data_IF_131683634164
#
_entry.id   IF_131683634164
#
_cell.length_a   1.000
_cell.length_b   1.000
_cell.length_c   1.000
_cell.angle_alpha   90.00
_cell.angle_beta   90.00
_cell.angle_gamma   90.00
#
_symmetry.space_group_name_H-M   'P 1'
#
loop_
_entity.id
_entity.type
_entity.pdbx_description
1 polymer ?
#
# COMPACT_ATOMS: atom_id res chain seq x y z
N UNK A 1 -3.91 -25.77 -27.09
CA UNK A 1 -5.36 -25.68 -26.14
C UNK A 1 -4.55 -25.50 -24.54
N UNK A 2 -4.19 -24.21 -24.04
CA UNK A 2 -3.93 -24.15 -22.95
C UNK A 2 -5.06 -24.20 -21.96
N UNK A 3 -5.20 -25.60 -21.72
CA UNK A 3 -5.94 -26.34 -20.40
C UNK A 3 -5.18 -25.64 -19.08
N UNK A 4 -5.69 -25.11 -17.98
CA UNK A 4 -5.45 -24.57 -16.96
C UNK A 4 -4.79 -26.01 -16.30
N UNK A 5 -5.51 -27.02 -16.16
CA UNK A 5 -5.16 -28.22 -15.64
C UNK A 5 -5.86 -28.31 -14.01
N UNK A 6 -6.61 -27.41 -14.16
CA UNK A 6 -7.56 -27.52 -12.49
C UNK A 6 -8.52 -28.79 -12.55
N UNK A 7 -9.06 -29.73 -11.82
CA UNK A 7 -9.59 -30.77 -11.24
C UNK A 7 -10.81 -30.47 -10.11
N UNK A 8 -11.71 -31.07 -10.13
CA UNK A 8 -12.75 -30.53 -9.48
C UNK A 8 -12.05 -31.38 -8.24
N UNK A 9 -12.23 -31.01 -6.92
CA UNK A 9 -11.55 -31.34 -5.70
C UNK A 9 -10.02 -30.97 -5.21
N UNK A 10 -9.27 -30.50 -6.43
CA UNK A 10 -8.03 -29.83 -6.34
C UNK A 10 -7.76 -29.21 -5.21
N UNK A 11 -6.39 -28.96 -4.70
CA UNK A 11 -6.34 -28.13 -3.30
C UNK A 11 -5.56 -27.01 -3.66
N UNK A 12 -6.43 -25.71 -3.83
CA UNK A 12 -5.37 -24.67 -4.27
C UNK A 12 -5.05 -23.70 -3.38
N UNK A 13 -3.81 -23.30 -2.97
CA UNK A 13 -2.89 -22.96 -2.01
C UNK A 13 -2.93 -21.39 -2.59
N UNK A 14 -3.66 -20.11 -2.26
CA UNK A 14 -3.16 -18.96 -2.74
C UNK A 14 -2.62 -18.30 -1.24
N UNK A 15 -1.57 -17.82 -1.30
CA UNK A 15 -0.23 -16.97 -0.31
C UNK A 15 -0.22 -15.95 -0.77
N UNK A 16 -0.89 -15.04 0.27
CA UNK A 16 -1.05 -13.40 0.29
C UNK A 16 -2.66 -13.05 0.19
N UNK A 17 -3.34 -12.70 1.13
CA UNK A 17 -4.71 -11.70 1.09
C UNK A 17 -4.71 -10.39 0.52
N UNK A 18 -4.07 -9.94 0.31
CA UNK A 18 -3.98 -8.74 -0.68
C UNK A 18 -5.22 -8.59 -1.74
N UNK A 19 -4.85 -7.40 -2.37
CA UNK A 19 -6.34 -7.22 -3.80
C UNK A 19 -6.30 -8.74 -4.50
N UNK A 20 -4.78 -9.36 -5.45
CA UNK A 20 -5.54 -10.12 -5.77
C UNK A 20 -5.80 -11.65 -5.39
N UNK A 21 -5.17 -12.03 -4.03
CA UNK A 21 -5.38 -13.37 -3.62
C UNK A 21 -6.74 -13.21 -2.97
N UNK A 22 -7.60 -12.31 -2.28
CA UNK A 22 -8.51 -11.88 -1.63
C UNK A 22 -9.78 -11.90 -3.12
N UNK A 23 -9.15 -11.02 -3.83
CA UNK A 23 -10.29 -11.43 -5.44
C UNK A 23 -10.20 -12.75 -5.87
N UNK A 24 -9.18 -13.50 -6.37
CA UNK A 24 -9.44 -14.71 -6.52
C UNK A 24 -10.01 -15.77 -5.38
N UNK A 25 -9.97 -15.53 -4.21
CA UNK A 25 -10.92 -16.49 -3.56
C UNK A 25 -11.77 -16.39 -3.23
N UNK A 26 -12.66 -14.92 -3.00
CA UNK A 26 -13.92 -14.67 -3.58
C UNK A 26 -14.47 -15.12 -4.94
N UNK A 27 -13.50 -15.33 -5.76
CA UNK A 27 -14.14 -15.85 -7.48
C UNK A 27 -14.43 -17.49 -7.01
N UNK A 28 -13.60 -18.08 -6.79
CA UNK A 28 -13.70 -19.39 -6.16
C UNK A 28 -14.41 -19.90 -5.21
N UNK A 29 -15.19 -19.40 -4.05
CA UNK A 29 -15.97 -19.83 -3.52
C UNK A 29 -17.04 -20.77 -3.77
N UNK A 30 -17.70 -20.42 -5.24
CA UNK A 30 -18.68 -21.79 -5.35
C UNK A 30 -17.93 -22.62 -6.43
N UNK A 31 -16.69 -23.15 -6.52
CA UNK A 31 -15.69 -23.68 -7.55
C UNK A 31 -15.72 -24.90 -6.86
N UNK A 32 -15.72 -26.09 -6.95
CA UNK A 32 -15.25 -27.22 -6.68
C UNK A 32 -14.21 -27.61 -6.28
N UNK A 33 -13.48 -26.92 -5.35
CA UNK A 33 -12.45 -26.67 -5.07
C UNK A 33 -11.98 -26.60 -3.38
N UNK A 34 -10.52 -27.04 -2.98
CA UNK A 34 -10.51 -27.02 -1.58
C UNK A 34 -9.43 -25.66 -1.66
N UNK A 35 -9.67 -24.67 -1.77
CA UNK A 35 -9.69 -23.34 -1.31
C UNK A 35 -8.35 -22.81 0.39
N UNK A 36 -7.05 -22.58 0.35
CA UNK A 36 -6.89 -21.98 1.32
C UNK A 36 -6.30 -21.08 1.22
N UNK A 37 -6.44 -19.57 1.72
CA UNK A 37 -5.92 -19.08 1.52
C UNK A 37 -4.97 -18.49 2.83
N UNK A 38 -3.73 -18.14 2.70
CA UNK A 38 -2.63 -17.98 3.43
C UNK A 38 -2.14 -16.71 3.63
N UNK A 39 -2.23 -15.94 4.59
CA UNK A 39 -1.83 -14.76 4.91
C UNK A 39 -0.78 -14.71 6.56
N UNK A 40 -0.04 -13.67 6.56
CA UNK A 40 0.63 -13.54 7.42
C UNK A 40 -0.35 -12.66 8.74
N UNK A 41 -1.13 -11.60 7.85
CA UNK A 41 -2.00 -11.03 9.06
C UNK A 41 -3.72 -11.74 8.61
N UNK A 42 -4.62 -11.50 9.75
CA UNK A 42 -5.60 -12.23 10.01
C UNK A 42 -6.73 -11.63 9.03
N UNK A 43 -6.29 -10.53 8.26
CA UNK A 43 -7.34 -9.37 7.74
C UNK A 43 -6.75 -8.85 6.53
N UNK A 44 -7.50 -8.13 5.99
CA UNK A 44 -7.48 -7.80 4.15
C UNK A 44 -7.01 -6.14 4.99
N UNK A 45 -6.25 -5.57 4.31
CA UNK A 45 -6.23 -4.21 4.25
C UNK A 45 -6.01 -3.11 3.20
N UNK A 46 -7.07 -2.26 3.07
CA UNK A 46 -7.16 -1.72 1.95
C UNK A 46 -6.19 -0.35 1.66
N UNK A 47 -4.89 -0.53 1.60
CA UNK A 47 -3.99 0.25 1.08
C UNK A 47 -4.59 1.81 0.74
N UNK A 48 -4.99 1.91 -0.13
CA UNK A 48 -5.48 3.84 -0.57
C UNK A 48 -5.45 4.51 0.80
N UNK A 49 -6.10 4.01 1.69
CA UNK A 49 -6.98 4.88 2.50
C UNK A 49 -5.38 5.03 4.40
N UNK A 50 -4.48 4.25 3.77
CA UNK A 50 -3.52 3.89 4.75
C UNK A 50 -2.85 5.90 5.85
N UNK A 51 -2.55 6.81 4.57
CA UNK A 51 -2.40 8.05 4.81
C UNK A 51 -3.57 8.15 5.57
N UNK A 52 -4.53 8.05 5.48
CA UNK A 52 -5.77 8.69 6.92
C UNK A 52 -5.39 7.91 8.16
N UNK A 53 -5.06 6.83 8.15
CA UNK A 53 -4.66 6.40 9.57
C UNK A 53 -3.40 6.93 9.86
N UNK A 54 -2.46 7.42 9.11
CA UNK A 54 -1.29 8.01 9.48
C UNK A 54 -1.16 9.27 9.91
N UNK A 55 -2.58 10.06 9.44
CA UNK A 55 -3.05 11.60 9.42
C UNK A 55 -4.30 11.56 10.86
N UNK A 56 -4.16 10.11 11.10
CA UNK A 56 -5.27 9.97 12.54
C UNK A 56 -7.31 10.56 12.11
N UNK A 57 -7.33 10.37 10.94
CA UNK A 57 -8.73 10.52 10.23
C UNK A 57 -9.34 9.52 9.88
N UNK A 58 -8.58 7.77 9.99
CA UNK A 58 -9.46 7.11 10.08
C UNK A 58 -8.97 6.06 10.62
N UNK A 59 -10.18 5.45 11.87
CA UNK A 59 -9.48 4.33 12.34
C UNK A 59 -9.30 2.93 11.48
N UNK A 60 -8.22 2.44 12.06
CA UNK A 60 -7.51 1.18 11.29
C UNK A 60 -8.49 0.29 11.63
N UNK A 61 -9.87 -0.19 11.98
CA UNK A 61 -10.52 -0.79 11.97
C UNK A 61 -11.84 -1.16 10.97
N UNK A 62 -11.97 0.49 10.41
CA UNK A 62 -12.56 1.00 8.97
C UNK A 62 -12.17 0.69 7.61
N UNK A 63 -10.66 -0.29 7.85
CA UNK A 63 -10.02 -0.27 6.56
C UNK A 63 -9.72 -1.69 6.72
N UNK A 64 -9.68 -2.42 7.77
CA UNK A 64 -9.24 -3.54 8.17
C UNK A 64 -10.31 -4.78 8.08
N UNK A 65 -10.16 -5.83 7.05
CA UNK A 65 -11.25 -6.81 7.01
C UNK A 65 -11.29 -8.37 7.38
N UNK A 66 -11.23 -8.61 8.49
CA UNK A 66 -10.93 -10.22 8.99
C UNK A 66 -11.20 -10.94 7.69
N UNK A 67 -10.43 -12.04 7.48
CA UNK A 67 -10.60 -12.87 6.14
C UNK A 67 -11.69 -13.75 7.00
N UNK A 68 -11.88 -14.51 8.51
CA UNK A 68 -12.62 -15.31 9.01
C UNK A 68 -14.18 -14.86 8.77
N UNK A 69 -14.03 -13.52 8.93
CA UNK A 69 -15.24 -12.76 8.63
C UNK A 69 -15.75 -12.76 7.15
N UNK A 70 -14.88 -12.99 5.79
CA UNK A 70 -15.20 -12.39 5.21
C UNK A 70 -15.56 -14.24 4.52
N UNK A 71 -14.97 -14.80 4.97
CA UNK A 71 -15.31 -16.47 4.66
C UNK A 71 -16.19 -17.17 5.30
N UNK A 72 -17.07 -16.40 6.50
CA UNK A 72 -17.66 -17.26 7.41
C UNK A 72 -18.33 -17.98 6.48
N UNK A 73 -19.32 -17.94 5.81
CA UNK A 73 -20.57 -18.59 5.21
C UNK A 73 -20.22 -19.44 4.07
N UNK A 74 -18.57 -19.15 3.83
CA UNK A 74 -17.90 -20.58 2.84
C UNK A 74 -17.57 -22.08 3.42
N UNK A 75 -17.92 -22.65 3.06
CA UNK A 75 -17.58 -24.52 3.10
C UNK A 75 -16.16 -24.74 2.37
N UNK A 76 -15.73 -23.48 1.04
CA UNK A 76 -14.83 -24.11 -0.19
C UNK A 76 -13.64 -23.51 0.28
N UNK A 77 -14.12 -22.49 1.07
CA UNK A 77 -12.37 -21.19 1.66
C UNK A 77 -12.17 -21.55 3.13
N UNK A 78 -11.09 -22.48 3.20
CA UNK A 78 -10.29 -21.79 4.22
C UNK A 78 -9.33 -21.11 4.67
N UNK A 79 -9.00 -20.10 5.96
CA UNK A 79 -8.02 -18.99 6.03
C UNK A 79 -7.00 -19.61 7.23
N UNK A 80 -5.76 -19.60 6.88
CA UNK A 80 -4.42 -19.81 7.75
C UNK A 80 -3.98 -18.75 8.14
N UNK A 81 -3.64 -17.90 9.26
CA UNK A 81 -2.85 -17.38 9.53
C UNK A 81 -1.14 -17.87 9.75
N UNK A 82 -0.54 -17.44 8.10
CA UNK A 82 0.93 -18.21 8.82
C UNK A 82 2.18 -16.96 7.73
N UNK A 83 3.04 -17.11 8.24
CA UNK A 83 4.24 -16.47 6.95
C UNK A 83 4.64 -17.38 6.53
N UNK A 84 5.11 -17.60 5.12
CA UNK A 84 5.43 -18.62 4.01
C UNK A 84 6.92 -17.94 4.13
N UNK A 85 7.90 -19.01 4.37
CA UNK A 85 9.23 -19.05 4.13
C UNK A 85 9.71 -19.46 2.90
N UNK A 86 9.50 -20.25 2.47
CA UNK A 86 10.10 -21.28 1.72
C UNK A 86 9.02 -22.28 0.69
N UNK A 87 8.87 -22.04 -0.68
CA UNK A 87 8.29 -23.06 -1.68
C UNK A 87 9.24 -24.27 -2.21
N UNK A 88 8.67 -25.59 -1.85
CA UNK A 88 9.34 -26.96 -2.00
C UNK A 88 8.32 -27.34 -3.30
N UNK A 89 8.86 -27.12 -4.73
CA UNK A 89 7.91 -27.00 -6.02
C UNK A 89 7.82 -28.67 -6.38
N UNK A 90 9.05 -29.69 -6.36
CA UNK A 90 9.01 -30.64 -6.58
C UNK A 90 8.55 -31.67 -5.55
N UNK A 91 8.09 -31.53 -4.41
CA UNK A 91 7.37 -32.08 -3.20
C UNK A 91 5.68 -31.35 -3.27
N UNK A 92 5.28 -30.00 -4.08
CA UNK A 92 4.07 -29.53 -4.00
C UNK A 92 3.36 -28.78 -2.38
N UNK A 93 5.03 -27.98 -1.85
CA UNK A 93 4.98 -27.77 -0.39
C UNK A 93 5.07 -26.58 -0.45
N UNK A 94 4.51 -25.79 0.27
CA UNK A 94 4.98 -24.74 0.77
C UNK A 94 5.10 -24.75 2.70
N UNK A 95 6.07 -23.97 2.72
CA UNK A 95 6.91 -24.03 4.13
C UNK A 95 6.43 -22.71 4.90
N UNK A 96 5.97 -22.58 6.11
CA UNK A 96 5.36 -22.02 7.07
C UNK A 96 6.99 -21.45 8.20
N UNK A 97 6.74 -20.04 8.60
CA UNK A 97 8.48 -19.81 9.88
C UNK A 97 8.14 -20.46 10.78
N UNK A 98 6.37 -21.63 10.88
CA UNK A 98 6.90 -22.55 12.25
C UNK A 98 7.30 -23.81 11.99
N UNK A 99 8.12 -24.02 10.77
CA UNK A 99 8.29 -25.41 10.29
C UNK A 99 7.45 -25.98 9.96
N UNK A 100 5.82 -25.84 9.75
CA UNK A 100 5.08 -26.61 9.16
C UNK A 100 5.13 -26.75 7.70
N UNK A 101 4.45 -27.31 6.92
CA UNK A 101 4.14 -27.43 5.42
C UNK A 101 2.51 -27.26 5.05
N UNK A 102 2.40 -27.26 4.03
CA UNK A 102 0.99 -27.03 3.42
C UNK A 102 0.86 -27.60 2.11
N UNK A 103 0.17 -28.76 1.61
CA UNK A 103 0.48 -29.24 0.50
C UNK A 103 -0.57 -28.42 -0.70
N UNK A 104 -0.45 -28.22 -1.89
CA UNK A 104 -1.28 -27.94 -2.93
C UNK A 104 -1.09 -28.86 -4.24
N UNK A 105 -1.87 -28.91 -4.76
CA UNK A 105 -2.01 -29.21 -6.23
C UNK A 105 -1.88 -28.21 -7.01
N UNK A 106 -2.47 -26.92 -6.99
CA UNK A 106 -2.02 -25.38 -7.29
C UNK A 106 -1.65 -24.51 -6.38
N UNK A 107 -0.55 -24.09 -6.48
CA UNK A 107 0.19 -22.43 -5.79
C UNK A 107 -0.25 -21.34 -6.87
N UNK A 108 -0.86 -20.25 -5.73
CA UNK A 108 -0.96 -19.31 -6.14
C UNK A 108 -0.32 -18.08 -5.68
N UNK A 109 0.95 -17.19 -5.94
CA UNK A 109 1.63 -16.60 -5.16
C UNK A 109 0.96 -15.11 -5.18
N UNK A 110 0.91 -14.84 -4.30
CA UNK A 110 0.19 -13.27 -4.36
C UNK A 110 0.34 -12.01 -3.20
N UNK A 111 1.79 -12.43 -3.14
CA UNK A 111 2.52 -11.51 -1.79
C UNK A 111 2.62 -10.40 -1.88
N UNK A 112 1.93 -9.48 -2.86
CA UNK A 112 2.05 -8.28 -3.61
C UNK A 112 3.68 -7.68 -3.34
N UNK A 113 3.58 -6.40 -2.74
CA UNK A 113 5.02 -5.58 -2.98
C UNK A 113 5.68 -5.24 -1.27
N UNK A 114 6.69 -4.93 -0.65
CA UNK A 114 6.89 -4.26 0.41
C UNK A 114 7.76 -2.79 -0.34
N UNK A 115 8.21 -2.38 1.06
CA UNK A 115 9.12 -0.90 0.32
C UNK A 115 9.92 -0.93 -0.08
N UNK A 116 10.71 -0.44 -1.37
CA UNK A 116 12.26 -0.46 -1.52
C UNK A 116 12.85 0.87 -0.94
N UNK A 117 13.95 0.56 -0.47
CA UNK A 117 14.70 0.99 0.22
C UNK A 117 16.25 1.28 -0.58
N UNK A 118 16.08 0.71 -2.03
CA UNK A 118 16.93 1.12 -3.05
C UNK A 118 18.47 -0.03 -2.21
N UNK A 119 18.46 -0.80 -1.35
CA UNK A 119 19.33 -1.56 -0.96
C UNK A 119 20.48 -0.69 0.48
N UNK A 120 19.66 0.35 0.46
CA UNK A 120 20.26 1.46 1.32
C UNK A 120 19.38 0.70 2.93
N UNK A 121 20.83 -0.05 3.95
CA UNK A 121 20.04 -0.28 5.25
C UNK A 121 20.00 0.69 6.14
N UNK A 122 20.49 1.46 6.17
CA UNK A 122 20.31 2.68 7.34
C UNK A 122 18.73 3.88 6.85
N UNK A 123 18.55 3.87 5.36
CA UNK A 123 17.33 4.12 5.93
C UNK A 123 16.41 3.21 5.64
N UNK A 124 16.15 2.01 5.19
CA UNK A 124 15.59 0.64 5.71
C UNK A 124 15.26 0.76 7.42
N UNK A 125 16.34 1.29 8.15
CA UNK A 125 16.09 0.95 9.89
C UNK A 125 15.64 1.86 10.60
N UNK A 126 15.45 3.01 9.96
CA UNK A 126 15.24 4.51 10.43
C UNK A 126 14.08 5.04 9.89
N UNK A 127 13.75 4.81 8.93
CA UNK A 127 12.27 5.37 8.27
C UNK A 127 11.55 4.69 8.39
N UNK A 128 10.19 5.35 8.27
CA UNK A 128 8.77 4.95 8.60
C UNK A 128 8.48 4.56 6.81
N UNK A 129 8.12 3.15 6.86
CA UNK A 129 7.44 2.78 6.02
C UNK A 129 5.82 2.66 6.07
N UNK A 130 4.89 3.04 5.01
CA UNK A 130 3.22 3.13 4.92
C UNK A 130 2.63 1.46 4.14
N UNK A 131 2.76 0.38 4.17
CA UNK A 131 2.60 -1.16 3.37
C UNK A 131 1.74 -1.68 4.69
N UNK A 132 1.95 -1.55 5.68
CA UNK A 132 0.75 -2.34 6.85
C UNK A 132 0.12 -0.94 7.81
N UNK A 133 -1.35 -1.59 7.92
CA UNK A 133 -2.14 -1.01 8.71
C UNK A 133 -1.28 -0.52 10.14
N UNK A 134 -0.54 -1.32 10.84
CA UNK A 134 0.40 -1.06 11.63
C UNK A 134 1.46 0.28 11.53
N UNK A 135 2.16 -0.02 10.31
CA UNK A 135 2.63 0.98 10.13
C UNK A 135 2.50 2.25 9.92
N UNK A 136 1.15 2.68 9.49
CA UNK A 136 0.42 4.01 9.56
C UNK A 136 -0.26 3.85 11.04
N UNK A 137 -0.24 3.65 11.86
CA UNK A 137 -0.62 3.85 13.69
C UNK A 137 0.64 4.03 13.31
N UNK A 138 2.39 3.10 13.30
CA UNK A 138 2.74 3.75 13.92
C UNK A 138 3.81 5.49 12.96
N UNK A 139 3.49 5.11 12.39
CA UNK A 139 3.61 6.89 11.81
C UNK A 139 2.59 7.94 12.92
N UNK A 140 1.08 7.55 12.61
CA UNK A 140 0.65 8.30 13.81
C UNK A 140 1.13 8.31 15.05
N UNK A 141 1.42 7.72 15.64
CA UNK A 141 1.96 7.82 16.73
C UNK A 141 3.31 8.16 17.44
N UNK A 142 3.84 8.39 15.67
CA UNK A 142 5.36 9.17 16.24
C UNK A 142 4.82 10.30 15.83
N UNK A 143 3.75 10.60 14.94
CA UNK A 143 4.15 12.73 14.65
C UNK A 143 3.68 13.21 15.73
N UNK A 144 2.01 12.45 16.43
CA UNK A 144 2.12 13.01 17.65
C UNK A 144 2.45 13.24 18.97
N UNK A 145 3.53 11.85 19.12
CA UNK A 145 4.98 12.12 20.07
C UNK A 145 5.72 12.74 19.86
N UNK A 146 5.91 13.18 18.71
CA UNK A 146 6.81 14.30 18.19
C UNK A 146 6.64 16.00 19.14
N UNK A 147 5.13 15.96 18.93
CA UNK A 147 4.61 17.27 19.37
C UNK A 147 5.00 16.96 21.19
N UNK A 148 4.63 16.19 21.64
CA UNK A 148 4.98 16.03 22.75
C UNK A 148 6.06 16.28 23.58
N UNK A 149 7.33 15.63 22.54
CA UNK A 149 8.85 15.83 22.67
C UNK A 149 8.93 17.26 22.62
N UNK A 150 8.30 17.79 21.69
CA UNK A 150 8.81 19.39 21.10
C UNK A 150 8.59 20.20 22.72
N UNK A 151 7.87 19.86 23.17
CA UNK A 151 7.32 20.99 24.42
C UNK A 151 8.20 20.46 25.46
N UNK A 152 9.20 19.49 25.83
CA UNK A 152 10.20 19.64 26.55
C UNK A 152 11.61 19.54 26.18
N UNK A 153 11.40 19.61 24.85
CA UNK A 153 12.96 19.55 24.28
C UNK A 153 13.91 20.78 24.43
N UNK A 154 15.04 20.93 24.25
CA UNK A 154 15.86 22.13 24.70
C UNK A 154 15.64 23.02 23.18
N UNK A 155 15.77 24.52 23.32
CA UNK A 155 16.10 25.14 22.05
C UNK A 155 16.33 24.64 20.55
N UNK A 156 17.39 24.40 20.53
CA UNK A 156 17.91 23.77 19.82
C UNK A 156 17.98 22.17 18.62
N UNK A 157 16.62 21.63 19.57
CA UNK A 157 16.41 20.00 20.03
C UNK A 157 14.92 20.14 18.88
N UNK A 158 14.64 21.46 19.00
CA UNK A 158 12.97 21.79 19.17
C UNK A 158 12.63 21.64 17.32
N UNK A 159 13.37 22.13 16.29
CA UNK A 159 13.04 22.04 14.59
C UNK A 159 13.19 21.02 14.51
N UNK A 160 13.93 19.56 15.10
CA UNK A 160 14.10 18.25 15.02
C UNK A 160 12.76 17.67 14.88
N UNK A 161 11.63 17.93 15.94
CA UNK A 161 11.05 17.43 16.42
C UNK A 161 9.71 17.65 15.52
N UNK A 162 10.09 18.89 14.89
CA UNK A 162 8.24 19.90 14.13
C UNK A 162 8.93 19.58 12.47
N UNK A 163 10.11 19.21 12.28
CA UNK A 163 10.22 18.68 10.58
C UNK A 163 9.94 17.28 10.36
N UNK A 164 8.90 16.93 9.38
CA UNK A 164 8.96 15.89 8.87
C UNK A 164 8.72 15.79 7.06
N UNK A 165 9.94 14.74 6.80
CA UNK A 165 10.05 14.65 5.96
C UNK A 165 9.61 13.04 4.94
N UNK A 166 8.95 13.51 4.06
CA UNK A 166 7.88 12.32 3.47
C UNK A 166 9.12 12.58 1.81
N UNK A 167 9.43 10.96 1.59
CA UNK A 167 10.37 10.80 0.39
C UNK A 167 9.81 10.12 -0.15
N UNK A 168 9.25 10.50 -1.69
CA UNK A 168 8.75 10.68 -2.81
C UNK A 168 7.35 10.97 -3.15
N UNK A 169 6.98 11.55 -4.17
CA UNK A 169 6.32 12.73 -4.84
C UNK A 169 5.00 11.61 -5.55
N UNK A 170 4.80 10.69 -5.22
CA UNK A 170 4.13 9.54 -5.58
C UNK A 170 2.93 9.84 -5.05
N UNK A 171 1.50 9.39 -5.63
CA UNK A 171 0.07 9.11 -5.05
C UNK A 171 0.33 9.27 -3.41
N UNK A 172 0.93 8.26 -3.00
CA UNK A 172 1.18 8.02 -1.44
C UNK A 172 1.51 9.10 -1.06
N UNK A 173 2.78 9.93 -1.32
CA UNK A 173 3.81 10.72 -0.56
C UNK A 173 2.47 12.35 -0.70
N UNK A 174 1.90 12.72 -1.46
CA UNK A 174 1.50 13.33 -2.09
C UNK A 174 -0.21 13.55 -0.97
N UNK A 175 -0.31 12.43 -0.83
CA UNK A 175 -2.14 12.29 -0.69
C UNK A 175 -1.45 12.49 1.44
N UNK A 176 -0.55 11.52 1.76
CA UNK A 176 -0.01 12.15 3.13
C UNK A 176 0.95 13.41 3.43
N UNK A 177 1.22 14.21 2.80
CA UNK A 177 1.59 15.49 3.18
C UNK A 177 0.38 16.69 2.97
N UNK A 178 -0.70 16.13 1.66
CA UNK A 178 -1.98 17.00 1.87
C UNK A 178 -2.71 17.06 3.11
N UNK A 179 -2.80 15.90 3.87
CA UNK A 179 -2.89 15.14 5.32
C UNK A 179 -2.40 15.75 6.31
N UNK A 180 -1.47 15.97 6.10
CA UNK A 180 -0.49 16.56 7.27
C UNK A 180 -0.87 17.86 7.25
N UNK A 181 -0.84 18.40 6.45
CA UNK A 181 -1.33 20.38 6.26
C UNK A 181 -1.95 20.33 6.98
N UNK A 182 -3.37 19.32 6.79
CA UNK A 182 -4.97 19.80 7.22
C UNK A 182 -4.77 19.66 9.07
N UNK A 183 -3.99 18.82 9.29
CA UNK A 183 -3.51 18.34 10.82
C UNK A 183 -3.36 19.89 11.21
N UNK A 184 -2.24 19.89 10.44
CA UNK A 184 -1.00 21.36 11.05
C UNK A 184 -2.49 22.48 11.02
N UNK A 185 -2.79 22.56 10.16
CA UNK A 185 -3.29 23.70 9.66
C UNK A 185 -5.25 23.75 10.77
N UNK A 186 -5.80 22.44 11.01
CA UNK A 186 -7.33 23.09 11.49
C UNK A 186 -7.28 22.06 12.83
N UNK A 187 -6.17 21.34 13.23
CA UNK A 187 -6.15 20.40 14.18
C UNK A 187 -5.01 20.98 15.13
N UNK A 188 -3.59 20.24 15.30
CA UNK A 188 -2.85 20.38 16.06
C UNK A 188 -2.65 22.04 17.15
N UNK A 189 -3.11 22.88 16.15
CA UNK A 189 -3.50 24.33 17.24
C UNK A 189 -4.52 24.31 17.84
N UNK A 190 -5.40 23.44 17.97
CA UNK A 190 -6.46 23.38 19.16
C UNK A 190 -6.12 22.36 20.21
N UNK A 191 -5.15 21.56 19.84
CA UNK A 191 -4.79 20.91 20.88
C UNK A 191 -3.61 21.10 21.91
N UNK A 192 -2.60 22.15 21.00
CA UNK A 192 -1.18 22.69 21.51
C UNK A 192 -0.97 23.87 21.45
N UNK A 193 -1.60 24.15 22.20
CA UNK A 193 -1.31 25.98 22.57
C UNK A 193 -0.56 26.49 22.71
N UNK A 194 1.02 26.44 23.24
CA UNK A 194 2.06 26.58 23.76
C UNK A 194 3.19 26.06 22.27
N UNK A 195 2.71 25.59 21.14
CA UNK A 195 3.35 25.37 19.91
C UNK A 195 3.24 26.06 19.05
N UNK A 196 4.34 26.45 18.74
CA UNK A 196 4.30 27.41 17.31
C UNK A 196 4.65 26.43 16.11
N UNK A 197 2.98 26.26 15.74
CA UNK A 197 2.98 25.48 14.46
C UNK A 197 3.58 26.25 13.35
N UNK A 198 3.52 27.16 13.10
CA UNK A 198 4.39 28.38 11.81
C UNK A 198 5.40 27.29 11.50
N UNK A 199 6.14 26.83 12.76
CA UNK A 199 7.52 26.39 12.35
C UNK A 199 7.51 24.42 11.90
N UNK A 200 5.98 24.41 12.16
CA UNK A 200 6.03 22.73 11.31
C UNK A 200 6.08 22.85 10.30
N UNK A 201 7.32 21.78 9.74
CA UNK A 201 7.92 22.09 8.06
C UNK A 201 7.00 20.67 7.86
N UNK A 202 6.46 20.80 6.86
CA UNK A 202 5.88 19.50 6.32
C UNK A 202 6.66 19.46 4.58
N UNK A 203 8.21 18.50 4.46
CA UNK A 203 8.96 18.85 3.35
C UNK A 203 8.68 17.73 2.27
N UNK A 204 8.32 17.53 1.39
CA UNK A 204 7.74 16.52 0.19
C UNK A 204 9.19 16.27 -0.37
N UNK A 205 10.04 15.54 -0.89
CA UNK A 205 11.34 15.06 -1.64
C UNK A 205 10.55 14.23 -2.56
N UNK A 206 10.94 14.56 -3.82
CA UNK A 206 10.57 13.87 -4.86
C UNK A 206 12.07 13.59 -5.50
N UNK A 207 12.05 12.88 -6.30
CA UNK A 207 13.49 12.03 -7.03
C UNK A 207 13.51 12.96 -8.72
N UNK A 208 12.51 13.01 -9.08
CA UNK A 208 12.03 13.08 -10.24
C UNK A 208 11.61 14.92 -10.68
N UNK A 209 11.64 15.53 -11.79
CA UNK A 209 11.02 17.09 -12.25
C UNK A 209 9.67 17.02 -11.35
N UNK A 210 8.40 16.28 -11.22
CA UNK A 210 7.55 16.29 -10.89
C UNK A 210 6.85 15.40 -9.88
N UNK A 211 6.02 15.57 -9.14
CA UNK A 211 5.22 15.60 -8.35
C UNK A 211 4.14 14.46 -9.43
N UNK A 212 3.29 13.27 -8.97
CA UNK A 212 2.64 12.78 -9.90
C UNK A 212 3.06 12.17 -10.85
N UNK A 213 4.73 12.08 -11.42
CA UNK A 213 5.14 11.80 -12.72
C UNK A 213 4.14 11.25 -13.32
N UNK A 214 3.48 9.88 -13.21
CA UNK A 214 2.78 9.15 -14.03
C UNK A 214 1.56 9.72 -14.89
N UNK A 215 1.45 10.92 -14.15
CA UNK A 215 0.10 11.79 -14.78
C UNK A 215 0.12 12.88 -15.67
N UNK A 216 -0.85 13.59 -16.21
CA UNK A 216 -0.18 14.70 -17.17
C UNK A 216 0.60 16.05 -16.69
N UNK A 217 0.27 16.66 -17.91
CA UNK A 217 1.16 17.80 -17.31
C UNK A 217 0.71 18.49 -16.04
N UNK A 218 -0.78 18.88 -16.87
CA UNK A 218 -2.41 19.71 -15.98
C UNK A 218 -2.25 18.68 -14.61
N UNK A 219 -2.08 17.71 -14.33
CA UNK A 219 -2.49 17.47 -12.62
C UNK A 219 -1.52 17.45 -11.88
N UNK A 220 0.07 17.25 -12.76
CA UNK A 220 1.35 18.00 -12.05
C UNK A 220 1.09 18.89 -11.71
N UNK A 221 1.17 19.90 -12.45
CA UNK A 221 0.78 21.42 -12.22
C UNK A 221 0.29 21.37 -11.00
N UNK A 222 -1.05 21.30 -10.88
CA UNK A 222 -1.97 21.03 -10.51
C UNK A 222 -1.86 20.71 -8.70
N UNK A 223 -1.02 19.18 -8.67
CA UNK A 223 -1.18 18.89 -7.55
C UNK A 223 0.32 19.68 -7.31
N UNK A 224 1.27 20.34 -7.54
CA UNK A 224 2.66 20.80 -6.97
C UNK A 224 1.92 22.60 -6.20
N UNK A 225 1.30 22.59 -6.93
CA UNK A 225 0.29 24.24 -6.54
C UNK A 225 -0.32 24.25 -5.09
N UNK A 226 -0.93 22.68 -5.42
CA UNK A 226 -1.85 22.74 -3.82
C UNK A 226 -1.36 22.24 -2.63
N UNK A 227 -0.60 21.50 -2.87
CA UNK A 227 0.69 21.50 -2.09
C UNK A 227 1.49 22.65 -1.23
N UNK A 228 1.60 23.34 -2.25
CA UNK A 228 2.70 24.81 -1.81
C UNK A 228 1.61 25.45 -1.35
N UNK A 229 0.61 25.99 -1.78
CA UNK A 229 -0.67 26.81 -1.73
C UNK A 229 -1.21 26.07 -0.01
N UNK A 230 -1.25 24.93 0.67
CA UNK A 230 -1.07 24.13 1.81
C UNK A 230 0.36 24.32 2.62
N UNK A 231 1.00 25.60 2.11
CA UNK A 231 2.59 25.52 3.05
C UNK A 231 3.34 24.00 3.33
N UNK A 232 3.36 23.23 2.40
CA UNK A 232 3.85 21.73 1.59
C UNK A 232 5.33 22.51 1.14
N UNK A 233 6.56 21.89 1.62
CA UNK A 233 7.56 22.34 1.21
C UNK A 233 8.01 21.06 0.06
N UNK A 234 7.93 21.54 -1.96
CA UNK A 234 8.03 20.22 -2.11
C UNK A 234 9.53 20.91 -2.75
N UNK A 235 9.97 19.93 -2.71
CA UNK A 235 11.60 19.85 -3.09
C UNK A 235 11.46 18.36 -4.55
N UNK A 236 11.69 18.98 -5.73
CA UNK A 236 11.76 18.04 -6.87
C UNK A 236 13.25 17.98 -7.37
N UNK A 237 13.56 17.06 -8.07
CA UNK A 237 15.14 16.59 -7.88
C UNK A 237 15.87 16.62 -7.23
N UNK A 238 15.24 15.38 -5.46
CA UNK A 238 15.56 15.74 -4.73
C UNK A 238 15.79 14.54 -4.31
N UNK A 239 17.08 13.49 -3.83
CA UNK A 239 16.93 12.23 -3.34
C UNK A 239 17.39 12.52 -1.73
N UNK A 240 16.77 11.63 -0.89
CA UNK A 240 17.51 11.49 0.20
C UNK A 240 18.56 10.29 0.67
N UNK A 241 19.67 10.48 0.70
CA UNK A 241 21.28 10.24 0.54
C UNK A 241 20.95 9.43 2.00
N UNK A 242 21.30 9.74 3.47
CA UNK A 242 21.10 9.02 4.40
C UNK A 242 20.33 9.64 5.62
N UNK A 243 19.38 9.21 6.64
CA UNK A 243 19.33 9.36 7.63
C UNK A 243 19.33 8.08 8.86
N UNK A 244 19.92 9.10 9.72
CA UNK A 244 20.74 8.62 11.45
C UNK A 244 19.62 8.31 12.20
N UNK A 245 18.47 9.13 11.73
CA UNK A 245 17.35 9.21 12.92
C UNK A 245 17.23 10.29 13.41
N UNK A 246 17.85 11.38 13.18
CA UNK A 246 18.13 12.70 13.89
C UNK A 246 18.01 13.78 12.73
N UNK A 247 18.95 13.66 11.90
CA UNK A 247 19.49 14.11 9.96
C UNK A 247 19.01 13.43 9.22
N UNK A 248 18.40 14.11 8.45
CA UNK A 248 18.13 13.80 6.75
C UNK A 248 18.62 14.03 6.10
N UNK A 249 20.00 14.07 5.04
CA UNK A 249 20.86 14.26 4.49
C UNK A 249 20.75 14.12 2.87
N UNK A 250 20.25 15.08 1.86
CA UNK A 250 19.88 15.38 0.66
C UNK A 250 21.41 14.99 -0.25
N UNK A 251 20.73 14.95 -1.90
CA UNK A 251 21.92 14.64 -2.64
C UNK A 251 22.32 16.39 -3.07
N UNK A 252 21.94 17.56 -2.82
CA UNK A 252 22.18 18.41 -2.70
C UNK A 252 23.41 18.98 -1.67
N UNK A 253 23.46 18.11 -0.63
CA UNK A 253 23.94 18.57 0.45
C UNK A 253 23.31 19.24 1.43
N UNK A 254 22.14 19.57 1.56
CA UNK A 254 21.32 20.23 2.19
C UNK A 254 21.25 19.24 3.71
N UNK A 255 21.19 19.65 4.60
CA UNK A 255 20.99 18.67 6.34
C UNK A 255 19.78 18.98 6.87
N UNK A 256 18.69 18.34 6.94
CA UNK A 256 17.41 18.72 7.30
C UNK A 256 17.45 18.14 8.64
N UNK A 257 17.28 18.81 10.53
CA UNK A 257 17.67 17.89 11.46
C UNK A 257 15.75 17.79 11.53
N UNK A 258 16.10 16.66 11.42
CA UNK A 258 14.33 15.71 11.85
C UNK A 258 14.37 14.37 13.05
N UNK A 259 13.20 14.37 13.07
CA UNK A 259 13.01 12.99 13.90
C UNK A 259 12.21 12.19 13.10
N UNK A 260 10.90 12.44 11.97
CA UNK A 260 10.36 12.03 11.02
C UNK A 260 10.76 12.21 9.68
N UNK A 261 10.83 10.51 9.42
CA UNK A 261 11.00 10.40 7.81
C UNK A 261 10.51 9.31 7.30
N UNK A 262 9.59 9.93 6.56
CA UNK A 262 8.50 8.91 5.92
C UNK A 262 8.91 8.45 4.79
N UNK A 263 9.45 7.16 4.15
CA UNK A 263 9.19 6.37 3.10
C UNK A 263 8.13 6.09 2.37
N UNK A 264 7.98 7.12 1.29
CA UNK A 264 6.40 6.69 0.06
C UNK A 264 6.93 6.48 -1.41
N UNK A 265 8.88 6.34 -1.58
CA UNK A 265 9.73 6.38 -2.54
C UNK A 265 9.88 4.77 -2.85
N UNK A 266 8.86 4.46 -3.70
CA UNK A 266 9.43 3.13 -4.57
C UNK A 266 8.71 1.34 -3.60
N UNK A 267 8.79 1.09 -4.77
CA UNK A 267 8.38 -0.84 -4.37
C UNK A 267 8.67 -1.69 -4.81
N UNK A 268 9.18 -2.85 -4.25
CA UNK A 268 9.76 -3.96 -4.86
C UNK A 268 8.51 -5.10 -4.63
N UNK A 269 8.58 -6.56 -5.44
CA UNK A 269 7.95 -7.47 -5.59
C UNK A 269 8.04 -8.37 -4.18
N UNK A 270 6.89 -9.03 -3.06
CA UNK A 270 7.68 -9.53 -1.97
C UNK A 270 7.89 -11.30 -2.78
N UNK A 271 9.07 -11.14 -2.97
CA UNK A 271 8.91 -12.59 -3.41
C UNK A 271 9.29 -13.69 -2.08
N UNK A 272 9.22 -14.87 -2.49
CA UNK A 272 9.07 -16.43 -1.63
C UNK A 272 10.48 -16.67 -2.15
N UNK A 273 11.27 -17.11 -1.05
CA UNK A 273 12.25 -18.63 -1.23
C UNK A 273 11.76 -19.63 -2.18
N UNK A 274 12.75 -20.52 -3.24
CA UNK A 274 12.66 -22.01 -2.92
C UNK A 274 12.23 -21.83 -4.53
N UNK A 275 12.27 -20.98 -5.75
CA UNK A 275 12.53 -21.00 -6.94
C UNK A 275 13.30 -20.08 -7.53
N UNK A 276 13.97 -20.36 -8.59
CA UNK A 276 15.23 -20.39 -9.29
C UNK A 276 15.29 -18.96 -9.50
N UNK A 277 16.34 -18.06 -9.64
CA UNK A 277 16.60 -16.42 -10.04
C UNK A 277 15.81 -16.65 -11.47
N UNK A 278 16.06 -17.69 -12.13
CA UNK A 278 15.65 -17.35 -13.56
C UNK A 278 14.11 -17.03 -13.96
N UNK A 279 13.43 -17.50 -12.82
CA UNK A 279 12.00 -17.42 -12.49
C UNK A 279 11.69 -15.70 -11.98
N UNK A 280 12.43 -14.55 -11.54
CA UNK A 280 12.46 -13.54 -11.31
C UNK A 280 13.21 -12.47 -12.35
N UNK A 281 12.54 -11.07 -12.38
CA UNK A 281 13.03 -9.88 -13.04
C UNK A 281 12.77 -8.75 -11.78
N UNK A 282 13.73 -7.82 -11.66
CA UNK A 282 13.00 -7.08 -10.73
C UNK A 282 12.40 -7.60 -9.45
N UNK A 283 13.03 -8.76 -8.86
CA UNK A 283 12.00 -8.89 -8.04
C UNK A 283 10.63 -8.95 -7.99
N UNK A 284 9.95 -9.86 -9.24
CA UNK A 284 8.94 -10.01 -9.68
C UNK A 284 9.12 -11.49 -10.15
N UNK A 285 8.03 -12.69 -9.94
CA UNK A 285 7.82 -13.78 -10.46
C UNK A 285 7.69 -13.53 -12.39
N UNK A 286 8.14 -13.84 -13.47
CA UNK A 286 8.03 -14.31 -15.01
C UNK A 286 6.72 -14.70 -14.91
N UNK A 287 5.96 -14.53 -15.27
CA UNK A 287 4.45 -15.23 -15.76
C UNK A 287 3.66 -15.23 -17.19
N UNK A 288 3.66 -16.08 -17.76
CA UNK A 288 2.57 -15.50 -18.66
C UNK A 288 1.56 -15.17 -18.87
N UNK A 289 0.70 -14.57 -19.34
CA UNK A 289 -0.18 -14.18 -20.19
C UNK A 289 -1.73 -14.90 -19.38
N UNK A 290 -1.21 -15.81 -18.70
CA UNK A 290 -2.34 -16.75 -17.85
C UNK A 290 -2.20 -16.71 -16.61
N UNK A 291 -1.25 -15.99 -15.91
CA UNK A 291 -0.46 -16.06 -15.29
C UNK A 291 0.40 -16.80 -13.86
N UNK A 292 0.25 -17.73 -15.19
CA UNK A 292 1.26 -18.86 -14.92
C UNK A 292 2.94 -18.68 -15.10
N UNK A 293 3.55 -19.58 -14.03
CA UNK A 293 5.44 -19.45 -14.19
C UNK A 293 5.62 -20.38 -15.56
N UNK A 294 6.73 -19.89 -16.08
CA UNK A 294 6.35 -20.51 -17.24
C UNK A 294 7.01 -21.97 -16.83
N UNK A 295 8.19 -21.64 -16.18
CA UNK A 295 8.40 -23.38 -16.09
C UNK A 295 7.69 -24.82 -14.93
N UNK A 296 6.59 -23.86 -14.63
CA UNK A 296 5.59 -24.93 -14.03
C UNK A 296 4.48 -25.08 -14.30
N UNK A 297 3.83 -26.07 -14.54
CA UNK A 297 1.85 -26.16 -15.38
C UNK A 297 1.06 -25.45 -13.93
N UNK A 298 1.55 -26.06 -12.52
CA UNK A 298 0.52 -25.48 -11.51
C UNK A 298 1.16 -24.47 -10.47
N UNK A 299 2.17 -23.56 -10.64
CA UNK A 299 2.45 -22.31 -9.89
C UNK A 299 2.28 -20.95 -10.74
N UNK A 300 1.13 -20.18 -10.01
CA UNK A 300 0.82 -18.91 -10.59
C UNK A 300 1.22 -17.67 -9.55
N UNK A 301 1.35 -16.37 -10.70
CA UNK A 301 1.47 -15.11 -9.36
C UNK A 301 0.96 -13.98 -10.13
N UNK A 302 0.23 -13.37 -9.09
CA UNK A 302 -0.48 -12.29 -9.56
C UNK A 302 -0.34 -11.11 -8.64
N UNK A 303 -0.81 -10.03 -9.26
CA UNK A 303 -0.41 -8.12 -8.54
C UNK A 303 0.63 -8.24 -8.67
N UNK A 304 1.62 -7.04 -7.41
CA UNK A 304 2.50 -6.49 -7.78
C UNK A 304 3.61 -7.68 -7.63
N UNK A 305 3.56 -8.72 -7.35
CA UNK A 305 4.52 -9.83 -7.23
C UNK A 305 4.65 -10.48 -8.89
N UNK A 306 3.90 -10.08 -9.59
CA UNK A 306 3.90 -10.82 -11.25
C UNK A 306 4.83 -9.99 -12.06
N UNK A 307 5.41 -10.58 -12.75
CA UNK A 307 6.14 -9.74 -13.92
C UNK A 307 5.30 -10.46 -15.23
N UNK A 308 4.62 -9.55 -16.15
CA UNK A 308 3.84 -9.93 -16.88
C UNK A 308 3.87 -9.35 -18.29
N UNK A 309 4.69 -9.13 -19.31
CA UNK A 309 4.72 -8.79 -20.71
C UNK A 309 3.33 -8.94 -21.37
N UNK A 310 3.11 -7.92 -21.95
CA UNK A 310 1.72 -8.08 -23.05
C UNK A 310 2.19 -7.04 -24.10
N UNK A 311 1.40 -7.11 -24.98
CA UNK A 311 1.58 -6.14 -25.88
C UNK A 311 1.43 -4.53 -25.74
N UNK A 312 0.12 -4.30 -25.11
CA UNK A 312 0.65 -2.80 -24.29
C UNK A 312 1.33 -2.51 -23.22
N UNK A 313 2.00 -3.54 -22.72
CA UNK A 313 2.68 -3.29 -21.68
C UNK A 313 4.07 -4.31 -21.76
N UNK A 314 5.09 -4.23 -22.70
CA UNK A 314 6.15 -4.52 -22.86
C UNK A 314 7.36 -4.86 -22.24
N UNK A 315 7.14 -3.49 -21.06
CA UNK A 315 8.21 -3.80 -20.23
C UNK A 315 7.44 -4.61 -18.78
N UNK A 316 5.98 -5.23 -18.61
CA UNK A 316 5.21 -5.61 -17.40
C UNK A 316 4.57 -4.49 -16.75
N UNK A 317 3.62 -4.79 -16.68
CA UNK A 317 2.34 -4.20 -15.71
C UNK A 317 2.68 -3.16 -14.53
N UNK A 318 2.44 -2.14 -14.65
CA UNK A 318 2.13 -1.06 -13.19
C UNK A 318 1.54 -2.06 -11.96
N UNK A 319 2.49 -1.80 -10.97
CA UNK A 319 2.26 -2.67 -9.27
C UNK A 319 1.03 -1.59 -8.99
N UNK A 320 0.08 -1.82 -8.95
CA UNK A 320 -1.11 -1.54 -9.09
C UNK A 320 -2.16 -2.06 -8.64
N UNK A 321 -3.55 -1.42 -7.89
CA UNK A 321 -4.71 -2.34 -7.32
C UNK A 321 -5.40 -3.20 -8.14
N UNK A 322 -5.64 -2.03 -9.36
CA UNK A 322 -6.02 -2.75 -10.34
C UNK A 322 -5.47 -3.82 -11.32
N UNK A 323 -4.69 -3.55 -11.51
CA UNK A 323 -3.73 -4.80 -12.01
C UNK A 323 -4.03 -6.15 -11.27
N UNK A 324 -3.75 -6.05 -10.13
CA UNK A 324 -3.96 -7.41 -9.03
C UNK A 324 -5.80 -7.78 -9.30
N UNK A 325 -6.52 -6.56 -8.87
CA UNK A 325 -7.50 -7.38 -9.35
C UNK A 325 -8.34 -7.98 -10.34
N UNK A 326 -7.53 -7.35 -11.01
CA UNK A 326 -8.37 -7.81 -12.73
C UNK A 326 -7.43 -9.04 -13.13
N UNK A 327 -6.20 -9.23 -12.50
CA UNK A 327 -5.53 -10.87 -12.73
C UNK A 327 -6.20 -11.56 -12.31
N UNK A 328 -6.55 -11.21 -10.91
CA UNK A 328 -7.60 -12.47 -10.31
C UNK A 328 -8.67 -12.75 -10.93
N UNK A 329 -9.32 -11.56 -11.30
CA UNK A 329 -10.70 -11.95 -12.09
C UNK A 329 -10.47 -12.84 -13.42
N UNK A 330 -9.62 -12.62 -14.41
CA UNK A 330 -9.18 -13.11 -15.64
C UNK A 330 -9.00 -14.69 -14.76
N UNK A 331 -8.45 -14.87 -14.30
CA UNK A 331 -7.54 -16.25 -13.82
C UNK A 331 -8.18 -16.58 -13.11
N UNK A 332 -9.38 -16.31 -12.55
CA UNK A 332 -10.71 -16.63 -10.95
C UNK A 332 -11.48 -17.59 -12.39
N UNK A 333 -11.85 -16.62 -13.67
CA UNK A 333 -12.70 -17.25 -14.70
C UNK A 333 -12.55 -18.41 -15.42
N UNK A 334 -11.07 -18.32 -15.86
CA UNK A 334 -10.04 -19.21 -16.91
C UNK A 334 -10.15 -20.51 -15.88
N UNK A 335 -9.95 -20.66 -14.60
CA UNK A 335 -9.95 -21.70 -14.07
C UNK A 335 -11.44 -22.13 -13.89
N UNK A 336 -12.85 -21.39 -13.29
CA UNK A 336 -13.83 -21.82 -13.51
C UNK A 336 -14.40 -22.61 -14.53
N UNK A 337 -13.56 -21.78 -16.11
CA UNK A 337 -14.20 -22.77 -17.20
C UNK A 337 -13.28 -24.02 -17.51
N UNK A 338 -12.25 -24.30 -16.79
CA UNK A 338 -11.46 -25.38 -16.76
C UNK A 338 -12.12 -26.45 -16.11
N UNK A 339 -12.81 -25.99 -15.11
CA UNK A 339 -13.74 -26.72 -14.19
C UNK A 339 -14.70 -27.93 -14.97
N UNK A 340 -15.63 -27.04 -15.51
CA UNK A 340 -16.64 -27.05 -16.57
C UNK A 340 -16.62 -28.05 -17.71
N UNK A 341 -15.22 -28.15 -18.32
CA UNK A 341 -14.75 -29.14 -19.36
C UNK A 341 -14.84 -28.13 -20.52
N UNK A 342 -15.32 -27.28 -19.98
CA UNK A 342 -15.92 -25.94 -20.90
C UNK A 342 -14.38 -25.87 -22.39
N UNK A 343 -14.43 -26.74 -23.56
CA UNK A 343 -13.07 -26.61 -24.36
C UNK A 343 -13.03 -25.17 -25.19
N UNK A 344 -13.46 -23.89 -24.91
CA UNK A 344 -13.06 -22.86 -25.36
C UNK A 344 -11.43 -22.63 -24.33
N UNK A 345 -10.36 -21.84 -25.56
CA UNK A 345 -9.71 -21.54 -25.01
C UNK A 345 -9.33 -20.55 -23.51
N UNK A 346 -8.52 -20.52 -22.78
CA UNK A 346 -7.88 -20.07 -21.57
C UNK A 346 -7.85 -18.15 -22.11
N UNK A 347 -8.74 -17.51 -22.13
CA UNK A 347 -8.29 -15.67 -22.22
C UNK A 347 -7.70 -15.31 -21.72
N UNK A 348 -6.61 -14.65 -22.59
CA UNK A 348 -5.27 -13.96 -21.99
C UNK A 348 -5.61 -13.06 -21.56
N UNK A 349 -4.57 -12.12 -20.55
CA UNK A 349 -4.77 -11.35 -19.67
C UNK A 349 -4.44 -10.20 -20.53
N UNK A 350 -5.07 -8.99 -20.57
CA UNK A 350 -4.52 -7.88 -20.87
C UNK A 350 -4.99 -6.43 -20.17
N UNK A 351 -4.23 -5.72 -19.32
CA UNK A 351 -4.72 -4.48 -18.99
C UNK A 351 -4.72 -3.37 -19.44
N UNK A 352 -6.12 -2.94 -19.25
CA UNK A 352 -6.59 -1.84 -19.86
C UNK A 352 -7.14 -0.64 -18.64
N UNK A 353 -5.78 0.63 -18.91
CA UNK A 353 -5.46 0.87 -17.76
C UNK A 353 -6.81 2.02 -17.17
N UNK A 354 -7.41 2.20 -15.85
CA UNK A 354 -8.82 2.67 -15.68
C UNK A 354 -8.46 4.10 -15.54
N UNK A 355 -7.48 4.47 -15.27
CA UNK A 355 -6.75 6.08 -14.86
C UNK A 355 -6.22 6.25 -13.57
N UNK A 356 -5.86 7.28 -13.22
CA UNK A 356 -4.74 7.85 -11.87
C UNK A 356 -5.87 8.84 -11.18
N UNK A 357 -5.62 8.21 -9.77
CA UNK A 357 -5.83 9.98 -9.19
C UNK A 357 -5.57 10.07 -7.73
N UNK A 358 -5.18 11.35 -7.13
CA UNK A 358 -4.70 11.39 -5.82
C UNK A 358 -5.58 12.87 -5.57
N UNK A 359 -5.69 12.77 -3.80
CA UNK A 359 -6.05 14.21 -3.48
C UNK A 359 -4.65 14.75 -2.51
N UNK A 360 -5.20 16.12 -2.38
CA UNK A 360 -4.12 17.27 -2.40
C UNK A 360 -4.83 17.90 -0.87
N UNK A 361 -5.23 16.97 -0.04
CA UNK A 361 -5.98 17.37 1.24
C UNK A 361 -8.03 17.79 1.20
N UNK A 362 -8.69 18.20 1.31
CA UNK A 362 -9.99 18.68 1.19
C UNK A 362 -10.04 19.62 0.29
N UNK A 363 -11.27 19.42 -1.06
CA UNK A 363 -11.69 20.25 -1.99
C UNK A 363 -10.35 19.78 -2.93
N UNK A 364 -9.37 19.53 -2.90
CA UNK A 364 -8.69 19.33 -3.76
C UNK A 364 -8.38 17.81 -4.39
N UNK A 365 -8.33 17.50 -5.00
CA UNK A 365 -7.96 16.60 -6.05
C UNK A 365 -7.39 16.47 -7.46
N UNK A 366 -6.26 15.44 -8.04
CA UNK A 366 -6.90 15.10 -9.66
C UNK A 366 -6.85 14.06 -9.97
N UNK A 367 -7.89 13.81 -10.69
CA UNK A 367 -8.31 12.27 -11.34
C UNK A 367 -7.93 12.54 -12.69
N UNK A 368 -7.68 11.31 -13.28
CA UNK A 368 -7.68 10.83 -14.89
C UNK A 368 -8.30 9.49 -15.05
N UNK A 369 -9.54 9.83 -15.73
CA UNK A 369 -10.03 8.56 -16.51
C UNK A 369 -9.92 8.48 -17.63
N UNK A 370 -9.92 7.46 -18.54
CA UNK A 370 -9.63 7.02 -19.53
C UNK A 370 -10.51 8.04 -21.05
N UNK A 371 -11.16 8.56 -20.24
CA UNK A 371 -12.41 9.72 -21.30
C UNK A 371 -11.95 11.54 -20.48
N UNK A 372 -11.85 11.49 -19.38
CA UNK A 372 -11.73 12.23 -18.76
C UNK A 372 -11.05 13.04 -17.68
N UNK A 373 -10.29 14.32 -17.59
CA UNK A 373 -9.19 14.78 -16.95
C UNK A 373 -9.94 15.72 -15.81
N UNK A 374 -10.13 15.80 -14.31
CA UNK A 374 -10.49 16.52 -13.57
C UNK A 374 -10.20 16.98 -12.33
N UNK A 375 -10.20 18.31 -12.04
CA UNK A 375 -9.37 18.99 -10.89
C UNK A 375 -10.54 19.51 -10.03
N UNK A 376 -9.65 19.68 -8.88
CA UNK A 376 -10.54 20.31 -7.18
C UNK A 376 -11.40 20.01 -6.81
N UNK A 377 -12.53 20.46 -6.37
CA UNK A 377 -13.67 19.76 -5.58
C UNK A 377 -14.32 18.61 -6.60
N UNK A 378 -14.79 18.57 -7.51
CA UNK A 378 -15.15 17.79 -8.39
C UNK A 378 -14.27 16.83 -8.81
N UNK A 379 -12.98 16.50 -8.67
CA UNK A 379 -12.08 15.49 -8.47
C UNK A 379 -12.34 14.94 -7.29
N UNK A 380 -12.35 15.71 -6.37
CA UNK A 380 -12.39 14.85 -4.95
C UNK A 380 -13.70 14.31 -4.46
N UNK A 381 -14.67 14.78 -5.00
CA UNK A 381 -15.83 13.98 -4.69
C UNK A 381 -16.12 12.37 -5.63
N UNK A 382 -15.08 13.16 -6.23
CA UNK A 382 -15.52 11.32 -7.48
C UNK A 382 -14.27 10.56 -6.60
N UNK A 383 -13.37 10.74 -6.37
CA UNK A 383 -12.12 10.29 -5.83
C UNK A 383 -12.95 9.46 -4.67
N UNK A 384 -13.53 9.88 -3.49
CA UNK A 384 -14.35 10.04 -2.28
C UNK A 384 -15.73 8.85 -3.01
N UNK A 385 -16.54 8.72 -3.89
CA UNK A 385 -17.06 8.05 -4.35
C UNK A 385 -16.57 6.51 -4.64
N UNK A 386 -15.70 6.88 -5.46
CA UNK A 386 -15.13 5.60 -6.30
C UNK A 386 -14.47 4.42 -5.20
N UNK A 387 -13.61 5.26 -4.43
CA UNK A 387 -12.87 4.93 -2.95
C UNK A 387 -13.81 4.29 -2.10
N UNK A 388 -15.04 4.80 -1.35
CA UNK A 388 -16.20 4.33 -0.59
C UNK A 388 -16.70 3.14 -1.15
N UNK A 389 -16.99 2.71 -2.92
CA UNK A 389 -17.22 2.04 -3.94
C UNK A 389 -16.77 0.84 -3.30
N UNK A 390 -15.30 0.89 -3.51
CA UNK A 390 -14.30 -0.15 -3.41
C UNK A 390 -14.12 -1.12 -1.96
N UNK A 391 -14.70 -0.22 -1.04
CA UNK A 391 -14.77 -0.93 0.20
C UNK A 391 -15.54 -2.24 0.49
N UNK A 392 -15.06 -3.04 0.85
CA UNK A 392 -15.75 -4.31 0.92
C UNK A 392 -16.82 -4.47 1.89
N UNK A 393 -17.29 -3.60 3.08
CA UNK A 393 -18.29 -4.25 3.75
C UNK A 393 -19.11 -2.72 4.19
N UNK A 394 -20.73 -3.01 3.79
CA UNK A 394 -21.69 -1.98 4.09
C UNK A 394 -21.25 -1.09 5.41
N UNK A 395 -21.08 -1.90 6.43
CA UNK A 395 -20.91 -1.12 7.48
C UNK A 395 -19.58 -0.36 7.76
N UNK A 396 -18.73 -0.78 6.98
CA UNK A 396 -17.45 0.08 7.15
C UNK A 396 -17.79 1.07 5.90
N UNK A 397 -18.47 1.04 4.67
CA UNK A 397 -18.53 2.65 3.99
C UNK A 397 -19.50 3.14 4.94
N UNK A 398 -20.34 3.03 5.56
CA UNK A 398 -21.08 4.00 6.38
C UNK A 398 -20.08 4.42 7.53
N UNK A 399 -19.25 3.70 8.11
CA UNK A 399 -18.52 4.12 9.21
C UNK A 399 -17.58 5.32 8.13
N UNK A 400 -17.12 5.10 7.56
CA UNK A 400 -15.88 5.75 6.64
C UNK A 400 -16.83 7.30 6.06
N UNK A 401 -18.01 6.76 5.98
CA UNK A 401 -18.44 8.31 5.05
C UNK A 401 -18.92 9.03 6.21
N UNK A 402 -19.67 8.67 7.62
CA UNK A 402 -20.00 9.48 8.24
C UNK A 402 -18.59 9.91 9.06
N UNK A 403 -17.32 9.45 9.15
CA UNK A 403 -16.15 9.92 9.57
C UNK A 403 -15.38 11.10 8.80
N UNK A 404 -15.84 10.71 7.05
CA UNK A 404 -15.39 11.99 6.33
C UNK A 404 -16.58 13.48 6.06
N UNK A 405 -17.77 12.91 6.81
CA UNK A 405 -18.75 14.07 6.75
C UNK A 405 -18.50 14.80 8.30
N UNK A 406 -18.57 14.07 9.25
CA UNK A 406 -17.75 14.70 10.24
C UNK A 406 -16.58 15.67 10.24
N UNK A 407 -15.59 15.13 9.96
CA UNK A 407 -14.39 15.44 9.81
C UNK A 407 -14.48 16.83 8.68
N UNK A 408 -15.26 16.71 7.56
CA UNK A 408 -15.76 17.57 6.82
C UNK A 408 -16.58 19.11 7.43
N UNK A 409 -17.29 18.84 8.36
CA UNK A 409 -18.52 19.57 8.85
C UNK A 409 -17.63 20.39 10.03
N UNK A 410 -16.70 19.31 11.17
CA UNK A 410 -16.25 20.14 12.27
C UNK A 410 -14.69 20.71 12.05
N UNK A 411 -14.39 20.23 11.05
CA UNK A 411 -12.47 20.25 11.23
C UNK A 411 -12.06 19.52 12.11
N UNK A 412 -12.28 18.42 12.42
CA UNK A 412 -11.74 17.95 13.46
C UNK A 412 -11.81 16.46 12.97
N UNK A 413 -10.77 15.89 13.97
CA UNK A 413 -10.28 14.41 13.85
C UNK A 413 -9.98 13.60 15.00
N UNK A 414 -10.68 12.95 15.87
CA UNK A 414 -10.89 12.27 17.17
C UNK A 414 -9.67 11.20 17.64
N UNK A 415 -8.83 10.76 16.08
CA UNK A 415 -8.11 10.09 16.28
C UNK A 415 -6.81 10.07 16.90
N UNK A 416 -6.47 10.89 18.11
CA UNK A 416 -5.15 11.67 18.70
C UNK A 416 -4.79 10.39 19.59
N UNK A 417 -4.84 9.27 19.56
CA UNK A 417 -4.30 8.43 20.77
C UNK A 417 -3.18 7.91 20.33
N UNK A 418 -1.97 8.10 21.13
CA UNK A 418 -1.05 7.27 21.25
C UNK A 418 -0.75 5.99 22.08
N UNK A 419 -0.37 5.18 21.17
CA UNK A 419 -0.31 3.96 21.44
C UNK A 419 1.09 3.01 21.62
N UNK A 420 1.23 2.17 22.42
CA UNK A 420 3.21 1.53 21.98
C UNK A 420 3.76 2.41 21.60
N UNK A 421 4.13 3.45 22.87
CA UNK A 421 5.17 4.07 23.19
C UNK A 421 6.10 3.13 23.95
N UNK A 422 7.64 3.13 23.39
CA UNK A 422 8.69 2.10 23.80
C UNK A 422 9.68 3.49 24.34
N UNK A 423 9.16 3.81 25.19
CA UNK A 423 10.24 5.11 26.29
C UNK A 423 11.41 4.15 26.24
N UNK A 424 12.03 2.71 26.30
CA UNK A 424 13.16 1.71 26.59
C UNK A 424 14.06 2.73 25.20
N UNK A 425 13.50 2.41 24.43
CA UNK A 425 14.20 2.56 23.37
C UNK A 425 14.99 4.01 23.06
N UNK A 426 13.66 4.48 23.32
CA UNK A 426 14.73 6.40 23.69
C UNK A 426 15.75 6.88 25.05
N UNK A 427 15.15 5.79 25.70
CA UNK A 427 17.01 6.29 26.51
C UNK A 427 18.18 6.12 26.02
N UNK A 428 18.15 5.14 24.74
CA UNK A 428 19.19 4.77 24.66
C UNK A 428 19.86 5.54 23.51
N UNK A 429 18.60 6.49 23.21
CA UNK A 429 19.46 7.65 22.08
C UNK A 429 19.80 8.66 22.82
N UNK A 430 19.12 9.03 23.89
CA UNK A 430 19.56 10.60 25.00
C UNK A 430 20.90 10.09 25.83
N UNK A 431 21.61 8.84 25.79
CA UNK A 431 22.60 8.59 26.61
C UNK A 431 23.98 8.59 25.70
N UNK A 432 23.78 8.63 24.23
CA UNK A 432 24.77 8.74 23.29
C UNK A 432 25.10 10.16 22.53
#
# INVERSE_FOLDING_TARGET
MSNLGFKKGDKVVIVGGGFAGLQLARTLIKADLKVILVDKQNHHQFQPLFYQIASGRLEPSSISFPFRKIFQRSKSVDFRMADITNILPDERKIMTAYDRTINYDHLIIATGCRTNFFGNKELSENCFSMKTTQESIDIRNKILFSFEKEIFARPEEKQAWMNIVIVGGGPTGVELSGAFAELKKDVLPKDYHNIDFSKFNIILCEGSKNTLNNMSEESKVSSRKYLEDMSVIVKTETILVSYDGNEAVLNNGEHIPTKNVIWAAGVTGNIIKGLADDDVIRNRYIVDRLNRLKRFDNIYALGDVAYMETPLYPNGHPQVANVAINQAKNLGKNILKSLKDDKSEAIDYEYHDLGMMATIGKHKAVVELPFIKLKGAIAWYIWMFLHLMLILSVRNKLVIFFNWAWSYLTKDTSLRIITNIDYKKEKVISLK
#
